data_IF_887733567765
#
_entry.id   IF_887733567765
#
_cell.length_a   1.000
_cell.length_b   1.000
_cell.length_c   1.000
_cell.angle_alpha   90.00
_cell.angle_beta   90.00
_cell.angle_gamma   90.00
#
_symmetry.space_group_name_H-M   'P 1'
#
loop_
_entity.id
_entity.type
_entity.pdbx_description
1 polymer ?
#
# COMPACT_ATOMS: atom_id res chain seq x y z
N UNK A 1 18.06 14.74 27.92
CA UNK A 1 17.89 13.59 27.58
C UNK A 1 18.16 12.77 26.36
N UNK A 2 19.01 12.43 25.89
CA UNK A 2 18.60 12.49 23.94
C UNK A 2 18.28 10.59 24.19
N UNK A 3 17.16 10.75 24.00
CA UNK A 3 16.18 9.30 23.40
C UNK A 3 17.31 8.93 22.90
N UNK A 4 17.79 7.59 22.94
CA UNK A 4 18.45 6.66 21.98
C UNK A 4 18.14 6.59 20.62
N UNK A 5 18.18 7.16 19.59
CA UNK A 5 18.71 7.36 18.34
C UNK A 5 17.97 5.72 17.49
N UNK A 6 17.01 5.50 17.99
CA UNK A 6 16.76 3.41 17.80
C UNK A 6 17.53 3.52 16.03
N UNK A 7 18.40 2.48 15.81
CA UNK A 7 19.30 2.93 15.05
C UNK A 7 18.41 2.03 13.75
N UNK A 8 18.27 2.61 12.82
CA UNK A 8 17.21 2.07 11.44
C UNK A 8 18.04 1.04 10.41
N UNK A 9 17.83 -0.26 11.17
CA UNK A 9 18.14 -1.45 9.88
C UNK A 9 17.08 -1.31 8.85
N UNK A 10 17.39 -0.82 7.69
CA UNK A 10 16.66 -1.30 6.50
C UNK A 10 17.10 -2.40 6.01
N UNK A 11 15.83 -3.01 5.34
CA UNK A 11 16.42 -4.44 4.61
C UNK A 11 15.45 -3.88 3.31
N UNK A 12 16.63 -3.26 1.99
CA UNK A 12 15.42 -2.71 0.95
C UNK A 12 14.88 -4.07 -0.24
N UNK A 13 16.12 -5.63 0.39
CA UNK A 13 15.09 -6.78 -0.42
C UNK A 13 14.02 -7.29 0.23
N UNK A 14 13.85 -6.76 1.12
CA UNK A 14 12.49 -7.52 2.20
C UNK A 14 11.86 -6.58 2.34
N UNK A 15 11.88 -5.07 1.93
CA UNK A 15 10.70 -3.57 1.45
C UNK A 15 10.31 -4.50 -0.09
N UNK A 16 10.99 -4.72 -1.04
CA UNK A 16 10.98 -5.48 -2.11
C UNK A 16 10.08 -6.68 -2.25
N UNK A 17 10.43 -7.66 -1.49
CA UNK A 17 9.35 -8.20 -1.64
C UNK A 17 8.48 -8.43 -0.64
N UNK A 18 7.95 -7.78 0.24
CA UNK A 18 6.85 -6.95 0.95
C UNK A 18 5.68 -6.30 -0.03
N UNK A 19 6.49 -5.68 -1.20
CA UNK A 19 5.98 -4.99 -2.19
C UNK A 19 5.33 -6.20 -3.07
N UNK A 20 5.78 -6.92 -3.60
CA UNK A 20 5.63 -8.08 -4.63
C UNK A 20 3.80 -8.82 -3.66
N UNK A 21 4.33 -9.16 -2.00
CA UNK A 21 3.42 -9.70 -1.91
C UNK A 21 1.82 -9.24 -1.69
N UNK A 22 1.80 -7.48 -1.83
CA UNK A 22 0.63 -6.87 -1.83
C UNK A 22 -0.12 -7.34 -3.17
N UNK A 23 -0.96 -7.84 -2.90
CA UNK A 23 -2.07 -7.90 -4.07
C UNK A 23 -3.29 -7.08 -4.55
N UNK A 24 -3.38 -6.80 -6.01
CA UNK A 24 -4.21 -5.72 -6.86
C UNK A 24 -5.37 -6.30 -6.23
N UNK A 25 -5.79 -5.21 -6.14
CA UNK A 25 -7.34 -5.01 -5.94
C UNK A 25 -8.15 -4.89 -7.13
N UNK A 26 -8.30 -5.53 -7.96
CA UNK A 26 -9.55 -5.38 -9.30
C UNK A 26 -10.64 -4.98 -8.58
N UNK A 27 -11.14 -3.61 -8.52
CA UNK A 27 -12.54 -3.04 -8.14
C UNK A 27 -13.42 -2.57 -8.82
N UNK A 28 -13.13 -3.29 -10.07
CA UNK A 28 -13.93 -2.79 -11.26
C UNK A 28 -15.16 -3.97 -11.26
N UNK A 29 -14.96 -5.02 -10.81
CA UNK A 29 -16.38 -5.88 -10.95
C UNK A 29 -16.97 -5.59 -9.95
N UNK A 30 -17.08 -4.87 -8.95
CA UNK A 30 -18.03 -4.78 -8.15
C UNK A 30 -18.81 -3.35 -8.05
N UNK A 31 -19.02 -2.95 -9.06
CA UNK A 31 -19.32 -1.24 -9.28
C UNK A 31 -21.03 -1.50 -10.33
N UNK A 32 -21.02 -2.65 -10.79
CA UNK A 32 -22.81 -3.04 -11.37
C UNK A 32 -23.88 -3.53 -10.13
N UNK A 33 -24.50 -2.54 -9.89
CA UNK A 33 -25.59 -3.35 -8.73
C UNK A 33 -26.32 -4.48 -9.79
N UNK A 34 -27.08 -5.64 -9.23
CA UNK A 34 -27.94 -6.27 -9.99
C UNK A 34 -28.97 -5.72 -10.38
N UNK A 35 -29.16 -5.20 -11.79
CA UNK A 35 -30.26 -4.68 -12.26
C UNK A 35 -31.70 -5.45 -12.22
N UNK A 36 -32.18 -6.42 -11.29
CA UNK A 36 -33.57 -7.26 -11.79
C UNK A 36 -34.42 -6.71 -11.00
N UNK A 37 -35.24 -5.81 -11.26
CA UNK A 37 -36.68 -5.78 -10.30
C UNK A 37 -37.59 -7.01 -9.76
N UNK A 38 -37.37 -7.02 -8.32
CA UNK A 38 -38.06 -8.43 -8.12
C UNK A 38 -39.13 -8.79 -8.38
N UNK A 39 -39.88 -10.25 -9.01
CA UNK A 39 -40.78 -10.23 -9.57
C UNK A 39 -41.74 -10.26 -8.70
N UNK A 40 -42.94 -9.61 -8.87
CA UNK A 40 -43.74 -9.56 -8.30
C UNK A 40 -44.25 -8.48 -7.26
N UNK A 41 -43.93 -7.08 -7.78
CA UNK A 41 -44.68 -5.75 -7.38
C UNK A 41 -45.10 -5.29 -5.59
N UNK A 42 -44.52 -6.46 -5.13
CA UNK A 42 -44.61 -5.87 -3.03
C UNK A 42 -44.04 -4.83 -3.04
N UNK A 43 -44.22 -3.77 -2.15
CA UNK A 43 -43.83 -2.71 -1.91
C UNK A 43 -42.82 -3.37 -0.43
N UNK A 44 -42.62 -4.27 -0.14
CA UNK A 44 -42.00 -4.71 0.61
C UNK A 44 -40.68 -5.37 -0.04
N UNK A 45 -40.68 -6.09 -1.16
CA UNK A 45 -39.14 -6.36 -1.95
C UNK A 45 -38.51 -4.45 -2.13
N UNK A 46 -38.87 -3.71 -2.46
CA UNK A 46 -38.42 -2.38 -2.77
C UNK A 46 -37.70 -1.97 -1.62
N UNK A 47 -37.45 -2.43 -0.52
CA UNK A 47 -36.94 -2.27 0.69
C UNK A 47 -35.56 -2.81 1.22
N UNK A 48 -35.95 -4.31 0.51
CA UNK A 48 -35.02 -5.12 0.58
C UNK A 48 -33.63 -4.75 -0.35
N UNK A 49 -34.56 -4.51 -1.78
CA UNK A 49 -33.76 -4.20 -2.87
C UNK A 49 -32.47 -2.67 -2.64
N UNK A 50 -33.56 -1.97 -1.70
CA UNK A 50 -32.68 -0.94 -1.48
C UNK A 50 -32.30 -1.11 -0.44
N UNK A 51 -31.91 -1.75 0.56
CA UNK A 51 -31.19 -2.08 1.29
C UNK A 51 -29.66 -2.98 0.69
N UNK A 52 -30.02 -3.86 0.23
CA UNK A 52 -29.15 -4.60 -0.81
C UNK A 52 -27.91 -3.67 -1.33
N UNK A 53 -28.75 -2.77 -2.43
CA UNK A 53 -27.91 -1.70 -3.15
C UNK A 53 -27.29 -0.55 -2.44
N UNK A 54 -27.79 -0.39 -1.16
CA UNK A 54 -26.79 0.62 -0.38
C UNK A 54 -25.56 -0.43 -0.08
N UNK A 55 -25.91 -1.94 0.96
CA UNK A 55 -24.45 -2.52 1.05
C UNK A 55 -24.05 -3.12 0.12
N UNK A 56 -23.72 -3.30 -1.09
CA UNK A 56 -23.19 -3.09 -2.28
C UNK A 56 -22.35 -2.02 -2.47
N UNK A 57 -23.44 -0.99 -2.61
CA UNK A 57 -21.96 0.09 -2.73
C UNK A 57 -21.42 0.48 -1.86
N UNK A 58 -21.76 0.08 -0.47
CA UNK A 58 -20.68 1.00 0.69
C UNK A 58 -19.24 -0.28 0.88
N UNK A 59 -19.90 -1.70 0.25
CA UNK A 59 -18.82 -2.46 -0.09
C UNK A 59 -17.65 -2.07 -0.58
N UNK A 60 -18.54 -1.89 -2.32
CA UNK A 60 -17.42 -1.29 -3.38
C UNK A 60 -16.90 -0.27 -3.29
N UNK A 61 -17.32 1.15 -2.10
CA UNK A 61 -16.84 2.07 -1.76
C UNK A 61 -15.30 1.63 -1.12
N UNK A 62 -15.42 0.79 -0.06
CA UNK A 62 -14.48 0.43 0.82
C UNK A 62 -13.24 -0.44 -0.23
N UNK A 63 -13.71 -0.79 -1.03
CA UNK A 63 -12.84 -2.11 -1.08
C UNK A 63 -11.66 -1.03 -2.53
N UNK A 64 -12.49 0.03 -2.95
CA UNK A 64 -11.91 0.92 -3.89
C UNK A 64 -10.77 1.96 -2.96
N UNK A 65 -11.23 2.38 -1.41
CA UNK A 65 -10.57 2.72 -0.51
C UNK A 65 -9.30 2.01 -0.05
N UNK A 66 -9.48 0.85 0.01
CA UNK A 66 -8.70 -0.15 0.53
C UNK A 66 -7.56 -0.67 -0.85
N UNK A 67 -8.20 -0.89 -1.71
CA UNK A 67 -6.92 -0.39 -2.92
C UNK A 67 -6.24 1.06 -3.00
N UNK A 68 -6.82 1.79 -2.82
CA UNK A 68 -6.14 3.21 -3.21
C UNK A 68 -4.78 3.25 -2.08
N UNK A 69 -5.10 2.67 -0.69
CA UNK A 69 -4.45 2.73 0.52
C UNK A 69 -3.05 1.79 0.25
N UNK A 70 -3.52 0.35 -0.35
CA UNK A 70 -2.79 -0.29 -1.26
C UNK A 70 -1.56 -0.21 -1.74
N UNK A 71 -1.96 0.48 -2.52
CA UNK A 71 -1.04 1.06 -3.84
C UNK A 71 -0.28 2.53 -2.97
N UNK A 72 -0.81 3.32 -2.40
CA UNK A 72 -0.09 3.92 -1.43
C UNK A 72 1.16 3.49 -0.48
N UNK A 73 0.58 2.25 -0.34
CA UNK A 73 1.70 2.00 0.61
C UNK A 73 2.80 1.07 0.04
N UNK A 74 2.82 0.71 -1.16
CA UNK A 74 3.35 -0.20 -2.45
C UNK A 74 4.48 1.14 -2.85
N UNK A 75 3.72 2.73 -2.95
CA UNK A 75 4.38 3.77 -3.57
C UNK A 75 5.89 4.09 -1.78
N UNK A 76 5.23 4.29 -1.03
CA UNK A 76 5.51 4.12 0.31
C UNK A 76 7.10 3.35 0.60
N UNK A 77 6.52 1.90 0.38
CA UNK A 77 7.71 1.24 0.40
C UNK A 77 8.60 1.33 -0.71
N UNK A 78 8.29 1.62 -1.69
CA UNK A 78 9.67 1.60 -2.73
C UNK A 78 10.47 2.68 -2.95
N UNK A 79 9.51 4.06 -2.34
CA UNK A 79 10.60 5.39 -1.72
C UNK A 79 11.44 5.22 -0.95
N UNK A 80 10.99 4.65 0.79
CA UNK A 80 11.63 3.67 1.48
C UNK A 80 13.19 3.27 0.92
N UNK A 81 13.09 2.40 0.09
CA UNK A 81 13.55 1.30 -0.46
C UNK A 81 14.77 2.03 -0.90
N UNK A 82 14.20 3.10 -1.87
CA UNK A 82 15.68 4.04 -2.72
C UNK A 82 16.54 5.13 -1.73
N UNK A 83 15.47 5.40 -1.15
CA UNK A 83 16.30 6.02 -0.02
C UNK A 83 17.53 5.38 1.01
N UNK A 84 16.99 4.10 1.42
CA UNK A 84 18.21 3.34 1.89
C UNK A 84 19.16 2.79 0.95
N UNK A 85 18.75 2.95 -0.25
CA UNK A 85 19.91 2.42 -0.98
C UNK A 85 21.22 3.68 -1.26
N UNK A 86 20.91 4.47 -1.58
CA UNK A 86 21.51 5.79 -1.73
C UNK A 86 22.05 6.45 -0.29
N UNK A 87 21.87 6.08 0.95
CA UNK A 87 22.02 6.30 1.87
C UNK A 87 23.54 5.70 2.35
N UNK A 88 22.80 3.93 1.69
CA UNK A 88 24.01 2.74 1.82
C UNK A 88 25.10 3.48 1.01
N UNK A 89 24.53 3.63 -0.26
CA UNK A 89 25.83 4.54 -1.32
C UNK A 89 27.07 5.48 -0.72
N UNK A 90 25.91 6.26 -0.76
CA UNK A 90 26.78 7.70 0.16
C UNK A 90 27.92 7.38 1.47
N UNK A 91 27.15 6.20 2.11
CA UNK A 91 28.02 6.01 3.48
C UNK A 91 29.25 5.33 2.66
N UNK A 92 28.69 4.22 1.38
CA UNK A 92 30.10 3.57 1.39
C UNK A 92 31.30 4.55 0.76
N UNK A 93 30.69 5.69 0.25
CA UNK A 93 31.36 6.40 -0.48
C UNK A 93 32.41 7.07 0.21
N UNK A 94 31.84 7.09 1.69
CA UNK A 94 32.52 8.54 2.98
C UNK A 94 33.45 7.44 3.51
N UNK A 95 33.36 6.11 3.39
CA UNK A 95 34.17 5.59 4.37
C UNK A 95 35.32 4.79 3.19
N UNK A 96 34.65 4.65 1.97
CA UNK A 96 36.18 4.46 0.85
C UNK A 96 36.64 5.78 0.98
N UNK A 97 36.63 7.12 1.05
CA UNK A 97 37.13 7.85 1.05
C UNK A 97 38.06 8.41 2.23
N UNK A 98 37.41 7.76 3.60
CA UNK A 98 38.29 7.73 4.81
C UNK A 98 39.44 6.93 5.26
N UNK A 99 39.41 5.59 4.32
CA UNK A 99 40.34 4.67 4.09
C UNK A 99 41.27 5.00 3.42
N UNK A 100 41.42 5.90 2.08
CA UNK A 100 42.14 6.45 1.77
C UNK A 100 43.08 7.33 2.13
N UNK A 101 42.78 8.40 3.10
CA UNK A 101 43.08 9.15 3.79
C UNK A 101 43.90 8.74 5.16
N UNK A 102 43.83 7.18 5.59
CA UNK A 102 44.17 6.84 6.89
C UNK A 102 45.42 6.47 6.70
N UNK A 103 45.40 5.71 5.11
CA UNK A 103 46.73 5.13 4.46
C UNK A 103 47.74 5.93 3.85
N UNK A 104 47.24 7.32 3.08
CA UNK A 104 48.32 8.35 2.80
C UNK A 104 49.02 8.90 4.03
N UNK A 105 48.88 8.89 5.36
CA UNK A 105 49.27 9.42 6.84
C UNK A 105 50.43 8.25 7.56
#
# INVERSE_FOLDING_TARGET
>A
MCESRQEMHGDPEAMRRFVEQLVDLDTAAVLEPPGAPCPGGMQACARFTAADVASTRALASFLAETGAAIAALRAAAAEAAEDYLTTDRVGAHAVVGAVFVVVED
#
